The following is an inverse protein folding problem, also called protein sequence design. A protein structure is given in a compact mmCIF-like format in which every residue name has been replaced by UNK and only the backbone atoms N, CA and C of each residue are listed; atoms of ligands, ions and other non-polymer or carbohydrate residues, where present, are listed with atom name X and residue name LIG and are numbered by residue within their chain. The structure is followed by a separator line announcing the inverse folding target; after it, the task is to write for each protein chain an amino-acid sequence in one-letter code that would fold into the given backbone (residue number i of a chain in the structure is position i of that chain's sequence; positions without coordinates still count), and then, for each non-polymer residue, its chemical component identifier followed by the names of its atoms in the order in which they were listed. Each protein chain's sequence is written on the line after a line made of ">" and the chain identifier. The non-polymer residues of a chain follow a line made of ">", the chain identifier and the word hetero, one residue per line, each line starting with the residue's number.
data_IF_323323047170
#
_entry.id   IF_323323047170
#
_cell.length_a   1.000
_cell.length_b   1.000
_cell.length_c   1.000
_cell.angle_alpha   90.00
_cell.angle_beta   90.00
_cell.angle_gamma   90.00
#
_symmetry.space_group_name_H-M   'P 1'
#
loop_
_entity.id
_entity.type
_entity.pdbx_description
1 polymer ?
#
# COMPACT_ATOMS: atom_id res chain seq x y z
N UNK A 1 -30.11 20.08 30.15
CA UNK A 1 -30.88 20.35 28.99
C UNK A 1 -29.56 20.09 27.77
N UNK A 2 -29.72 18.94 27.22
CA UNK A 2 -28.58 18.54 25.62
C UNK A 2 -28.56 19.32 24.86
N UNK A 3 -27.31 19.90 24.56
CA UNK A 3 -27.01 20.64 23.46
C UNK A 3 -27.67 19.98 22.07
N UNK A 4 -28.50 21.47 21.79
CA UNK A 4 -28.82 21.50 20.25
C UNK A 4 -28.29 20.80 19.75
N UNK A 5 -28.15 19.67 18.44
CA UNK A 5 -27.99 18.92 17.46
C UNK A 5 -27.12 20.13 16.22
N UNK A 6 -26.14 20.26 16.13
CA UNK A 6 -25.89 20.61 14.59
C UNK A 6 -26.36 19.21 13.81
N UNK A 7 -27.80 19.94 12.95
CA UNK A 7 -27.64 19.20 11.95
C UNK A 7 -26.26 19.21 10.98
N UNK A 8 -26.06 18.42 10.69
CA UNK A 8 -24.85 18.17 9.71
C UNK A 8 -25.15 18.52 8.66
N UNK A 9 -24.30 19.34 7.95
CA UNK A 9 -24.53 19.81 6.66
C UNK A 9 -24.58 18.82 5.95
N UNK A 10 -25.22 19.08 4.91
CA UNK A 10 -25.44 18.03 3.67
C UNK A 10 -24.14 18.26 2.55
N UNK A 11 -23.70 16.75 2.51
CA UNK A 11 -22.38 17.05 2.18
C UNK A 11 -22.41 17.29 0.28
N UNK A 12 -22.13 18.03 -0.10
CA UNK A 12 -22.21 18.66 -1.37
C UNK A 12 -21.17 17.77 -2.01
N UNK A 13 -21.75 16.94 -3.38
CA UNK A 13 -21.02 16.49 -4.49
C UNK A 13 -21.05 16.74 -5.42
N UNK A 14 -19.59 16.77 -6.46
CA UNK A 14 -19.70 16.96 -7.64
C UNK A 14 -20.32 15.71 -8.85
N UNK A 15 -21.51 16.81 -9.25
CA UNK A 15 -21.86 16.07 -10.29
C UNK A 15 -21.63 16.02 -11.70
N UNK A 16 -20.92 16.93 -11.62
CA UNK A 16 -20.40 17.25 -13.56
C UNK A 16 -19.11 16.64 -13.52
N UNK A 17 -19.05 15.83 -14.47
CA UNK A 17 -18.06 15.00 -15.05
C UNK A 17 -17.61 15.39 -16.68
N UNK A 18 -16.71 15.58 -17.43
CA UNK A 18 -16.41 15.98 -18.49
C UNK A 18 -15.16 15.57 -19.24
N UNK A 19 -14.94 15.31 -20.38
CA UNK A 19 -13.65 15.09 -21.16
C UNK A 19 -13.70 16.94 -21.34
N UNK A 20 -12.16 17.67 -21.14
CA UNK A 20 -11.86 19.16 -21.62
C UNK A 20 -10.92 19.28 -22.34
N UNK A 21 -10.79 20.22 -23.19
CA UNK A 21 -9.21 20.50 -23.77
C UNK A 21 -8.64 21.37 -22.79
N UNK A 22 -7.57 20.48 -23.29
CA UNK A 22 -6.04 20.90 -22.52
C UNK A 22 -5.94 22.55 -22.53
N UNK A 23 -6.12 22.90 -23.77
CA UNK A 23 -5.50 24.46 -24.03
C UNK A 23 -7.04 24.79 -23.41
N UNK A 24 -8.12 25.08 -22.77
CA UNK A 24 -8.81 25.74 -21.91
C UNK A 24 -8.47 25.59 -20.44
N UNK A 25 -7.43 24.50 -19.82
CA UNK A 25 -7.25 24.29 -18.86
C UNK A 25 -6.26 25.84 -18.06
N UNK A 26 -6.67 26.71 -17.24
CA UNK A 26 -6.11 27.40 -16.95
C UNK A 26 -5.49 27.10 -15.70
N UNK A 27 -3.95 26.91 -15.04
CA UNK A 27 -3.33 26.71 -13.95
C UNK A 27 -3.29 28.15 -13.30
N UNK A 28 -3.52 27.60 -11.84
CA UNK A 28 -3.55 28.51 -10.58
C UNK A 28 -2.23 28.80 -10.34
N UNK A 29 -2.27 30.19 -10.69
CA UNK A 29 -0.99 30.84 -10.36
C UNK A 29 -0.33 30.84 -9.16
N UNK A 30 -1.10 30.86 -8.21
CA UNK A 30 -0.32 30.38 -6.71
C UNK A 30 -0.61 29.16 -6.17
N UNK A 31 0.08 28.23 -7.40
CA UNK A 31 0.13 26.80 -6.64
C UNK A 31 1.70 26.84 -6.34
N UNK A 32 1.22 26.39 -4.97
CA UNK A 32 2.71 26.14 -4.02
C UNK A 32 3.29 24.84 -4.11
N UNK A 33 2.59 24.06 -5.41
CA UNK A 33 3.43 22.50 -5.07
C UNK A 33 4.26 22.48 -6.68
N UNK A 34 5.76 22.74 -6.37
CA UNK A 34 6.48 22.32 -7.58
C UNK A 34 6.35 21.11 -8.12
N UNK A 35 6.86 20.85 -9.19
CA UNK A 35 6.93 19.68 -10.19
C UNK A 35 8.35 19.48 -10.70
N UNK A 36 8.87 19.25 -10.30
CA UNK A 36 9.97 18.97 -10.95
C UNK A 36 10.72 18.31 -12.19
N UNK A 37 11.32 17.90 -12.96
CA UNK A 37 11.33 17.45 -14.59
C UNK A 37 11.15 15.75 -13.85
N UNK A 38 11.64 14.85 -13.22
CA UNK A 38 11.40 13.29 -13.17
C UNK A 38 10.56 13.06 -12.60
N UNK A 39 9.68 13.79 -11.73
CA UNK A 39 8.07 13.97 -11.41
C UNK A 39 7.25 13.77 -12.62
N UNK A 40 7.17 14.86 -13.21
CA UNK A 40 6.54 14.61 -15.16
C UNK A 40 6.51 14.02 -15.72
N UNK A 41 8.19 13.25 -15.99
CA UNK A 41 8.44 11.65 -17.13
C UNK A 41 7.85 10.66 -15.81
N UNK A 42 7.67 10.53 -14.68
CA UNK A 42 6.94 9.68 -14.06
C UNK A 42 5.37 9.57 -14.37
N UNK A 43 4.65 10.72 -14.20
CA UNK A 43 3.65 10.94 -14.46
C UNK A 43 2.93 10.88 -15.81
N UNK A 44 4.00 10.69 -16.92
CA UNK A 44 3.91 10.57 -18.34
C UNK A 44 3.71 8.84 -18.54
N UNK A 45 5.17 8.23 -17.96
CA UNK A 45 5.10 6.72 -17.97
C UNK A 45 3.58 6.53 -17.25
N UNK A 46 2.93 6.86 -16.44
CA UNK A 46 1.98 6.20 -16.14
C UNK A 46 0.43 6.58 -16.74
N UNK A 47 0.70 7.71 -17.37
CA UNK A 47 -0.38 7.99 -18.34
C UNK A 47 -0.36 6.94 -19.44
N UNK A 48 0.84 6.28 -19.77
CA UNK A 48 1.06 6.24 -20.97
C UNK A 48 0.36 4.48 -20.52
N UNK A 49 1.09 3.95 -19.37
CA UNK A 49 0.30 2.52 -19.01
C UNK A 49 -0.78 2.31 -18.42
N UNK A 50 -1.51 3.44 -17.78
CA UNK A 50 -2.67 3.47 -17.19
C UNK A 50 -3.84 4.32 -17.99
N UNK A 51 -3.48 4.96 -18.56
CA UNK A 51 -4.17 6.00 -19.22
C UNK A 51 -4.24 7.31 -18.03
N UNK A 52 -5.64 7.60 -18.66
CA UNK A 52 -6.03 9.27 -17.64
C UNK A 52 -7.31 8.50 -16.36
N UNK A 53 -6.76 7.71 -15.68
CA UNK A 53 -7.39 6.78 -15.06
C UNK A 53 -8.01 7.87 -13.60
N UNK A 54 -7.10 9.26 -13.17
CA UNK A 54 -7.81 10.20 -11.97
C UNK A 54 -8.02 11.31 -13.20
N UNK A 55 -9.11 11.98 -12.97
CA UNK A 55 -9.33 13.01 -13.37
C UNK A 55 -8.88 14.27 -12.57
N UNK A 56 -8.69 15.41 -13.25
CA UNK A 56 -8.69 16.05 -12.68
C UNK A 56 -9.39 17.66 -12.22
N UNK A 57 -9.62 18.03 -10.92
CA UNK A 57 -10.66 19.01 -10.05
C UNK A 57 -10.39 20.29 -10.98
N UNK A 58 -11.39 20.89 -11.17
CA UNK A 58 -11.43 22.39 -12.00
C UNK A 58 -12.80 23.23 -11.43
N UNK A 59 -12.65 24.50 -11.59
CA UNK A 59 -13.87 25.16 -11.38
C UNK A 59 -14.71 25.51 -12.52
N UNK A 60 -15.88 26.04 -12.24
CA UNK A 60 -16.29 26.73 -13.82
C UNK A 60 -16.01 27.37 -14.93
N UNK A 61 -14.70 28.22 -14.54
CA UNK A 61 -13.98 28.97 -15.20
C UNK A 61 -12.65 28.04 -15.91
N UNK A 62 -12.80 27.06 -15.35
CA UNK A 62 -11.49 25.79 -15.77
C UNK A 62 -10.36 25.93 -15.38
N UNK A 63 -10.50 26.95 -14.08
CA UNK A 63 -8.66 27.01 -13.52
C UNK A 63 -9.13 25.54 -12.78
N UNK A 64 -7.48 25.19 -12.79
CA UNK A 64 -7.11 23.79 -11.85
C UNK A 64 -7.09 23.99 -10.47
N UNK A 65 -7.58 23.37 -9.91
CA UNK A 65 -8.04 23.19 -8.75
C UNK A 65 -6.99 21.72 -8.05
N UNK A 66 -6.98 20.63 -8.86
CA UNK A 66 -6.18 19.77 -8.38
C UNK A 66 -5.49 18.99 -9.95
N UNK A 67 -4.66 18.14 -9.51
CA UNK A 67 -4.37 17.71 -10.77
C UNK A 67 -3.37 18.23 -11.82
N UNK A 68 -2.47 19.18 -11.49
CA UNK A 68 -1.69 20.13 -12.33
C UNK A 68 -0.08 19.39 -12.85
N UNK A 69 0.08 18.64 -12.15
CA UNK A 69 1.07 17.71 -12.97
C UNK A 69 0.68 17.04 -13.75
N UNK A 70 -0.66 16.06 -13.74
CA UNK A 70 -1.40 15.51 -15.18
C UNK A 70 -1.65 16.00 -15.86
N UNK A 71 -2.07 17.79 -15.84
CA UNK A 71 -2.08 18.70 -17.11
C UNK A 71 -0.76 18.59 -17.85
N UNK A 72 0.47 18.68 -17.13
CA UNK A 72 1.59 18.91 -17.56
C UNK A 72 2.04 18.33 -18.18
N UNK A 73 2.02 16.81 -17.45
CA UNK A 73 2.50 15.17 -18.12
C UNK A 73 1.44 15.26 -19.82
N UNK A 74 0.13 15.32 -19.62
CA UNK A 74 -0.82 15.24 -20.29
C UNK A 74 -0.50 16.00 -22.01
N UNK A 75 0.17 17.39 -21.20
CA UNK A 75 0.92 18.34 -22.78
C UNK A 75 2.03 17.75 -22.70
N UNK A 76 2.95 17.44 -22.91
CA UNK A 76 3.81 16.71 -22.88
C UNK A 76 3.69 15.40 -23.41
N UNK A 77 2.49 14.33 -23.78
CA UNK A 77 2.24 13.47 -24.28
C UNK A 77 1.30 13.84 -25.66
N UNK A 78 0.57 15.18 -25.68
CA UNK A 78 0.60 15.64 -26.53
C UNK A 78 -1.17 14.90 -26.88
N UNK A 79 -1.56 14.94 -25.61
CA UNK A 79 -3.05 14.52 -25.34
C UNK A 79 -4.10 15.85 -25.39
N UNK A 80 -4.88 15.88 -26.21
CA UNK A 80 -5.94 17.20 -25.95
C UNK A 80 -6.61 17.61 -25.46
N UNK A 81 -7.50 16.25 -24.91
CA UNK A 81 -8.46 16.06 -23.93
C UNK A 81 -8.38 15.61 -22.75
N UNK A 82 -8.88 16.07 -21.64
CA UNK A 82 -8.56 15.02 -20.35
C UNK A 82 -9.54 14.63 -19.44
N UNK A 83 -9.87 14.16 -18.40
CA UNK A 83 -11.14 13.92 -17.91
C UNK A 83 -11.03 14.95 -16.86
N UNK A 84 -12.22 16.21 -16.27
CA UNK A 84 -12.18 16.75 -15.33
C UNK A 84 -13.44 16.59 -14.43
N UNK A 85 -13.71 16.91 -13.25
CA UNK A 85 -14.54 16.75 -12.82
C UNK A 85 -14.61 18.52 -12.12
N UNK A 86 -15.81 18.82 -12.04
CA UNK A 86 -16.32 20.23 -11.84
C UNK A 86 -16.94 20.64 -10.21
N UNK A 87 -15.62 21.19 -9.64
CA UNK A 87 -16.00 21.49 -8.29
C UNK A 87 -16.74 23.35 -8.18
N UNK A 88 -17.98 22.81 -8.74
CA UNK A 88 -18.56 24.56 -8.91
C UNK A 88 -19.14 25.21 -7.41
N UNK A 89 -19.71 24.07 -6.35
CA UNK A 89 -20.33 24.23 -5.14
C UNK A 89 -18.83 24.88 -4.14
N UNK A 90 -17.91 24.63 -4.78
CA UNK A 90 -16.83 25.53 -3.46
C UNK A 90 -16.45 27.28 -3.79
N UNK A 91 -16.41 27.68 -2.51
CA UNK A 91 -16.34 29.50 -3.24
C UNK A 91 -14.47 29.78 -3.34
N UNK A 92 -14.21 30.89 -3.46
CA UNK A 92 -12.65 31.00 -3.53
C UNK A 92 -11.83 30.68 -2.46
N UNK A 93 -12.04 31.12 -1.30
CA UNK A 93 -11.72 30.63 -0.18
C UNK A 93 -11.65 29.27 -0.37
N UNK A 94 -12.81 28.40 -0.09
CA UNK A 94 -12.75 27.37 -0.61
C UNK A 94 -11.65 26.21 -1.30
N UNK A 95 -12.23 26.74 -2.31
CA UNK A 95 -10.73 26.53 -3.40
C UNK A 95 -9.36 26.34 -2.93
N UNK A 96 -9.24 27.79 -2.64
CA UNK A 96 -7.48 27.78 -2.20
C UNK A 96 -7.06 26.75 -0.79
N UNK A 97 -7.72 26.80 0.30
CA UNK A 97 -8.26 26.05 1.00
C UNK A 97 -7.95 24.29 0.42
N UNK A 98 -8.85 23.78 -0.73
CA UNK A 98 -8.84 22.53 -0.77
C UNK A 98 -7.41 21.95 -1.68
N UNK A 99 -6.48 23.00 -2.38
CA UNK A 99 -5.39 22.75 -3.08
C UNK A 99 -4.28 22.72 -2.10
N UNK A 100 -4.44 23.17 -1.21
CA UNK A 100 -3.25 23.06 0.09
C UNK A 100 -3.57 22.06 0.78
N UNK A 101 -4.99 21.25 0.78
CA UNK A 101 -5.46 20.02 1.94
C UNK A 101 -5.40 18.93 0.80
N UNK A 102 -5.51 18.94 -0.41
CA UNK A 102 -5.18 17.78 -1.36
C UNK A 102 -3.83 17.53 -1.07
N UNK A 103 -3.11 18.41 -1.28
CA UNK A 103 -1.28 18.35 -1.44
C UNK A 103 -0.96 17.51 -0.12
N UNK A 104 -1.33 18.14 1.34
CA UNK A 104 -0.89 17.82 2.35
C UNK A 104 -1.38 16.52 2.86
N UNK A 105 -3.00 16.29 2.74
CA UNK A 105 -3.32 15.23 3.19
C UNK A 105 -2.79 14.19 2.56
N UNK A 106 -2.40 14.13 0.69
CA UNK A 106 -1.58 12.74 0.33
C UNK A 106 -0.26 12.38 1.31
N UNK A 107 0.48 13.64 1.85
CA UNK A 107 1.79 13.09 2.25
C UNK A 107 1.33 12.60 3.74
N UNK A 108 0.54 12.49 4.46
CA UNK A 108 0.45 12.13 5.81
C UNK A 108 -0.52 10.81 5.71
N UNK A 109 -0.84 9.91 4.54
CA UNK A 109 -0.61 8.80 4.59
C UNK A 109 0.77 7.86 4.25
N UNK A 110 0.50 6.87 5.00
CA UNK A 110 1.87 6.12 5.45
C UNK A 110 1.61 4.21 4.48
N UNK A 111 2.34 3.57 3.93
CA UNK A 111 2.47 2.29 3.92
C UNK A 111 2.82 1.48 4.73
N UNK A 112 1.83 0.17 4.69
CA UNK A 112 2.09 -0.92 5.35
C UNK A 112 3.25 -1.67 4.81
N UNK A 113 4.22 -1.82 5.47
CA UNK A 113 5.51 -2.11 4.56
C UNK A 113 5.47 -3.65 4.36
N UNK A 114 4.29 -4.77 5.53
CA UNK A 114 4.74 -5.90 4.85
C UNK A 114 3.59 -6.42 3.60
N UNK A 115 2.41 -5.72 3.61
CA UNK A 115 1.20 -6.15 2.94
C UNK A 115 1.91 -5.36 1.19
N UNK A 116 2.63 -3.93 1.23
CA UNK A 116 3.79 -3.38 0.46
C UNK A 116 4.06 -4.24 -0.35
N UNK A 117 4.97 -4.96 0.86
CA UNK A 117 6.47 -5.51 0.14
C UNK A 117 6.01 -7.04 -1.03
N UNK A 118 4.51 -7.58 -0.29
CA UNK A 118 3.61 -8.48 -0.87
C UNK A 118 3.37 -8.30 -2.12
N UNK A 119 2.54 -7.02 -2.34
CA UNK A 119 2.16 -6.33 -3.62
C UNK A 119 3.53 -6.51 -4.77
N UNK A 120 4.69 -5.89 -4.41
CA UNK A 120 5.75 -5.67 -5.22
C UNK A 120 6.33 -7.09 -5.33
N UNK A 121 6.61 -8.14 -5.04
CA UNK A 121 6.62 -9.35 -4.90
C UNK A 121 5.74 -9.62 -5.78
N UNK A 122 4.52 -9.73 -5.87
CA UNK A 122 2.95 -10.11 -6.85
C UNK A 122 3.54 -9.74 -7.99
N UNK A 123 3.72 -7.88 -8.08
CA UNK A 123 3.52 -7.19 -9.38
C UNK A 123 4.81 -8.12 -10.18
N UNK A 124 6.05 -8.17 -9.87
CA UNK A 124 7.28 -8.40 -10.18
C UNK A 124 7.40 -9.74 -10.83
N UNK A 125 7.12 -10.49 -9.90
CA UNK A 125 6.86 -12.28 -10.78
C UNK A 125 5.88 -12.40 -11.68
N UNK A 126 4.47 -11.16 -12.08
CA UNK A 126 3.90 -10.84 -13.31
C UNK A 126 4.88 -10.13 -14.23
N UNK A 127 5.83 -9.89 -14.52
CA UNK A 127 7.25 -8.99 -15.01
C UNK A 127 6.45 -7.45 -15.03
N UNK A 128 5.44 -7.25 -14.00
CA UNK A 128 5.23 -5.79 -14.34
C UNK A 128 6.49 -4.73 -13.75
N UNK A 129 6.61 -3.62 -14.82
CA UNK A 129 7.91 -2.44 -14.75
C UNK A 129 7.45 -2.20 -13.55
N UNK A 130 8.01 -1.95 -12.03
CA UNK A 130 7.69 -1.51 -10.99
C UNK A 130 8.51 0.16 -11.08
N UNK A 131 8.89 0.21 -12.02
CA UNK A 131 9.59 1.91 -11.73
C UNK A 131 8.39 2.61 -12.06
N UNK A 132 7.21 2.37 -12.89
CA UNK A 132 6.06 2.89 -13.15
C UNK A 132 5.50 3.30 -11.32
N UNK A 133 5.93 2.50 -10.52
CA UNK A 133 4.88 3.09 -9.44
C UNK A 133 5.33 4.28 -8.40
N UNK A 134 6.38 4.59 -9.03
CA UNK A 134 6.98 5.98 -8.22
C UNK A 134 7.48 6.03 -7.43
N UNK A 135 8.21 4.83 -6.64
CA UNK A 135 8.95 4.50 -5.62
C UNK A 135 10.66 4.83 -6.37
N UNK A 136 11.42 5.07 -5.55
CA UNK A 136 13.52 4.92 -5.94
C UNK A 136 13.41 4.29 -5.81
N UNK A 137 14.82 3.56 -6.19
CA UNK A 137 15.59 2.56 -5.97
C UNK A 137 16.01 1.79 -5.13
N UNK A 138 16.29 3.11 -3.94
CA UNK A 138 16.54 2.88 -2.59
C UNK A 138 15.42 2.29 -1.89
N UNK A 139 14.45 3.18 -1.94
CA UNK A 139 13.03 2.55 -1.51
C UNK A 139 12.64 1.05 -1.77
N UNK A 140 12.75 0.90 -3.06
CA UNK A 140 12.24 -0.77 -3.66
C UNK A 140 13.06 -1.41 -3.12
N UNK A 141 14.86 -1.50 -2.59
CA UNK A 141 15.68 -2.16 -2.63
C UNK A 141 15.39 -2.16 -0.82
N UNK A 142 14.78 -0.81 -0.28
CA UNK A 142 14.45 -1.60 1.07
C UNK A 142 13.48 -1.96 1.36
N UNK A 143 12.07 -2.04 0.81
CA UNK A 143 10.84 -2.87 1.08
C UNK A 143 11.12 -3.92 0.42
N UNK A 144 11.67 -4.58 -0.68
CA UNK A 144 11.97 -6.06 -1.37
C UNK A 144 13.12 -6.75 -0.74
N UNK A 145 14.53 -5.99 -0.18
CA UNK A 145 15.68 -6.65 0.45
C UNK A 145 15.17 -7.10 2.08
N UNK A 146 14.11 -6.50 2.43
CA UNK A 146 13.45 -6.47 3.90
C UNK A 146 13.09 -8.18 3.58
N UNK A 147 12.70 -8.69 2.79
CA UNK A 147 12.39 -10.07 2.74
C UNK A 147 13.82 -10.74 2.58
N UNK A 148 14.72 -10.80 1.92
CA UNK A 148 16.23 -11.08 1.89
C UNK A 148 17.18 -10.81 3.32
N UNK A 149 16.57 -9.81 3.70
CA UNK A 149 17.19 -10.11 4.99
C UNK A 149 16.75 -10.43 6.64
N UNK A 150 16.31 -11.45 6.02
CA UNK A 150 16.05 -12.60 7.75
C UNK A 150 17.57 -12.71 8.01
N UNK A 151 17.97 -11.70 8.51
CA UNK A 151 19.27 -11.81 9.14
C UNK A 151 19.21 -13.14 9.86
N UNK A 152 20.22 -14.23 9.10
CA UNK A 152 21.06 -15.38 9.67
C UNK A 152 21.52 -15.18 10.91
N UNK A 153 20.34 -15.43 11.97
CA UNK A 153 20.52 -15.39 13.28
C UNK A 153 22.02 -15.80 13.40
N UNK A 154 22.84 -15.43 14.16
CA UNK A 154 24.26 -15.90 14.68
C UNK A 154 24.56 -16.99 15.50
N UNK A 155 22.80 -17.27 15.03
CA UNK A 155 22.17 -19.05 15.70
C UNK A 155 23.65 -20.48 15.58
N UNK A 156 24.47 -20.33 16.07
CA UNK A 156 25.25 -21.73 16.38
C UNK A 156 24.75 -22.86 16.44
N UNK A 157 24.58 -23.73 16.01
CA UNK A 157 23.53 -25.12 15.91
C UNK A 157 24.88 -25.61 16.26
N UNK A 158 26.02 -25.80 16.39
CA UNK A 158 27.07 -26.64 17.06
C UNK A 158 26.93 -26.50 17.98
N UNK A 159 27.30 -25.28 18.71
CA UNK A 159 27.66 -24.85 20.12
C UNK A 159 26.07 -25.28 21.17
N UNK A 160 24.92 -25.00 20.36
CA UNK A 160 23.50 -25.12 21.30
C UNK A 160 23.22 -26.53 21.25
N UNK A 161 23.47 -27.65 20.25
CA UNK A 161 24.15 -28.93 20.62
C UNK A 161 24.43 -30.03 21.11
N UNK A 162 25.56 -28.70 21.63
CA UNK A 162 26.67 -29.10 22.99
C UNK A 162 26.12 -28.71 24.12
N UNK A 163 25.28 -27.74 24.98
CA UNK A 163 24.14 -27.74 26.03
C UNK A 163 23.21 -28.89 25.94
N UNK A 164 23.52 -29.00 27.38
CA UNK A 164 22.34 -30.44 28.04
C UNK A 164 21.19 -30.02 27.80
N UNK A 165 20.77 -30.80 27.12
CA UNK A 165 19.18 -30.89 26.78
C UNK A 165 17.86 -30.73 27.68
N UNK A 166 16.93 -29.68 27.89
CA UNK A 166 16.29 -30.05 28.69
C UNK A 166 14.83 -30.68 28.72
N UNK A 167 15.02 -31.39 27.23
CA UNK A 167 13.71 -32.20 26.88
C UNK A 167 14.22 -33.92 26.66
N UNK A 168 13.12 -34.74 27.02
CA UNK A 168 14.17 -35.92 26.82
C UNK A 168 12.61 -36.80 25.92
N UNK A 169 12.96 -37.86 25.31
CA UNK A 169 11.83 -38.21 24.62
C UNK A 169 10.65 -39.07 25.58
N UNK A 170 9.64 -38.44 24.72
CA UNK A 170 8.65 -38.97 25.88
C UNK A 170 8.04 -37.70 26.61
N UNK A 171 9.05 -36.52 27.11
CA UNK A 171 8.32 -35.74 27.55
C UNK A 171 7.21 -34.98 26.94
N UNK A 172 5.92 -34.77 27.44
CA UNK A 172 4.87 -33.69 27.04
C UNK A 172 5.32 -32.18 27.99
N UNK A 173 4.83 -31.16 27.28
CA UNK A 173 4.74 -30.18 27.83
C UNK A 173 3.70 -29.36 27.50
N UNK A 174 2.88 -29.08 28.76
CA UNK A 174 1.78 -28.21 28.63
C UNK A 174 2.21 -26.72 28.36
N UNK A 175 1.37 -25.88 27.03
CA UNK A 175 1.88 -24.29 26.80
C UNK A 175 0.12 -24.19 26.99
N UNK A 176 0.02 -23.75 27.84
CA UNK A 176 -1.90 -23.13 28.05
C UNK A 176 -2.55 -24.53 27.68
N UNK A 177 -3.21 -23.82 26.76
CA UNK A 177 -4.26 -24.79 25.87
C UNK A 177 -3.60 -25.90 24.98
N UNK A 178 -2.23 -25.69 24.12
CA UNK A 178 -1.12 -26.65 23.62
C UNK A 178 -0.44 -27.79 24.19
N UNK A 179 -0.73 -28.94 23.39
CA UNK A 179 0.24 -29.67 23.82
C UNK A 179 1.97 -30.17 23.11
N UNK A 180 3.05 -30.09 23.60
CA UNK A 180 4.02 -30.30 23.04
C UNK A 180 4.90 -31.49 23.11
N UNK A 181 4.96 -32.41 22.36
CA UNK A 181 5.60 -33.80 22.44
C UNK A 181 6.92 -33.87 22.37
N UNK A 182 7.96 -34.16 22.74
CA UNK A 182 9.35 -34.67 22.52
C UNK A 182 9.33 -36.01 21.98
N UNK A 183 9.20 -36.28 21.03
CA UNK A 183 9.13 -37.97 20.18
C UNK A 183 9.16 -38.03 19.23
N UNK A 184 9.54 -39.45 18.33
CA UNK A 184 9.17 -39.70 17.28
C UNK A 184 7.95 -39.95 16.70
N UNK A 185 7.79 -39.28 15.46
CA UNK A 185 7.00 -38.88 14.82
C UNK A 185 6.59 -40.20 13.99
N UNK A 186 7.29 -41.22 13.76
CA UNK A 186 6.86 -42.22 13.27
C UNK A 186 6.43 -43.34 13.91
N UNK A 187 5.98 -43.14 15.17
CA UNK A 187 5.33 -44.33 15.94
C UNK A 187 4.25 -43.55 16.74
N UNK A 188 2.75 -44.30 16.98
CA UNK A 188 1.62 -44.18 17.10
C UNK A 188 1.71 -43.53 18.36
N UNK A 189 2.48 -43.97 19.54
CA UNK A 189 2.55 -43.94 20.43
C UNK A 189 2.80 -42.35 20.86
N UNK A 190 3.62 -41.56 20.10
CA UNK A 190 3.62 -40.30 20.04
C UNK A 190 2.70 -39.30 19.96
N UNK A 191 1.65 -39.78 18.85
CA UNK A 191 0.22 -39.33 18.84
C UNK A 191 -0.78 -39.46 20.26
N UNK A 192 -0.63 -40.86 20.50
CA UNK A 192 -1.47 -41.00 21.57
C UNK A 192 -1.03 -40.68 22.77
N UNK A 193 -0.07 -40.24 23.01
CA UNK A 193 0.67 -39.12 24.21
C UNK A 193 0.05 -37.72 23.79
N UNK A 194 0.07 -37.25 22.45
CA UNK A 194 -0.07 -35.37 22.39
C UNK A 194 -1.27 -35.19 22.37
N UNK A 195 -2.66 -36.31 21.83
CA UNK A 195 -3.95 -35.92 21.49
C UNK A 195 -4.78 -36.67 22.72
N UNK A 196 -4.02 -37.61 23.50
CA UNK A 196 -4.84 -37.49 24.68
C UNK A 196 -6.58 -38.07 24.65
N UNK A 197 -6.67 -38.88 23.34
CA UNK A 197 -7.89 -38.99 22.93
C UNK A 197 -8.72 -38.43 22.03
N UNK A 198 -7.95 -37.30 21.43
CA UNK A 198 -8.67 -36.48 21.29
C UNK A 198 -8.21 -36.60 18.98
N UNK A 199 -9.41 -36.07 18.41
CA UNK A 199 -8.70 -36.16 16.85
C UNK A 199 -8.61 -34.58 16.19
N UNK A 200 -7.42 -34.75 15.56
CA UNK A 200 -7.18 -33.15 14.55
C UNK A 200 -8.31 -33.13 13.92
N UNK A 201 -8.41 -31.75 13.61
CA UNK A 201 -9.20 -31.10 12.33
C UNK A 201 -8.29 -31.10 10.80
N UNK A 202 -6.94 -30.80 11.48
CA UNK A 202 -5.82 -30.67 9.89
C UNK A 202 -4.33 -31.35 10.89
N UNK A 203 -3.86 -32.03 10.18
CA UNK A 203 -2.42 -32.06 10.27
C UNK A 203 -1.21 -31.22 9.42
N UNK A 204 -0.36 -31.06 9.76
CA UNK A 204 0.54 -30.10 9.18
C UNK A 204 2.13 -30.46 9.34
N UNK A 205 2.24 -30.81 8.53
CA UNK A 205 3.81 -32.02 8.73
C UNK A 205 4.69 -31.51 7.41
N UNK A 206 5.90 -31.24 7.99
CA UNK A 206 7.44 -31.61 6.83
C UNK A 206 8.24 -32.77 7.51
N UNK A 207 7.65 -33.72 6.12
CA UNK A 207 8.48 -35.26 6.57
C UNK A 207 9.88 -34.66 6.20
N UNK A 208 11.09 -35.65 6.66
CA UNK A 208 11.93 -35.75 6.26
C UNK A 208 12.54 -35.97 5.12
N UNK A 209 13.09 -35.76 4.08
CA UNK A 209 13.53 -35.69 2.35
C UNK A 209 14.51 -36.99 2.67
#
# INVERSE_FOLDING_TARGET
>A
SPPVGQKGKAMNTTERFEKVSIDKLIPYARNARTHNKEQIKQLRASLREFGFVNPCIIDKDYNIIAGHGRVMAAKEEGISEIPCVFAEHLTDAQKRAYILADNRLALNAGWDDEMLSVELSDLQTNAFDLSLLGFSDAEMNKILGGMDNAKDDDFDIDTELQKPTLSKPGDLWLLGNHRLVCGDSTKPETYTLLMEGKAANLVVTDPPY
#
